data_IF_318216967917
#
_entry.id   IF_318216967917
#
_cell.length_a   1.000
_cell.length_b   1.000
_cell.length_c   1.000
_cell.angle_alpha   90.00
_cell.angle_beta   90.00
_cell.angle_gamma   90.00
#
_symmetry.space_group_name_H-M   'P 1'
#
loop_
_entity.id
_entity.type
_entity.pdbx_description
1 polymer ?
#
# COMPACT_ATOMS: atom_id res chain seq x y z
N UNK A 1 9.57 -24.84 4.48
CA UNK A 1 8.49 -24.57 3.24
C UNK A 1 7.79 -23.07 2.86
N UNK A 2 8.11 -22.41 2.01
CA UNK A 2 7.55 -20.91 1.87
C UNK A 2 6.23 -21.19 1.84
N UNK A 3 4.86 -21.13 2.66
CA UNK A 3 3.22 -21.24 2.07
C UNK A 3 3.60 -19.68 1.03
N UNK A 4 3.48 -20.12 -0.39
CA UNK A 4 2.97 -19.15 -1.02
C UNK A 4 1.18 -18.65 -1.13
N UNK A 5 0.75 -17.69 -1.05
CA UNK A 5 -0.83 -17.48 -0.98
C UNK A 5 -1.53 -18.21 -2.33
N UNK A 6 -2.53 -18.44 -2.16
CA UNK A 6 -3.26 -19.26 -2.83
C UNK A 6 -4.01 -17.93 -3.44
N UNK A 7 -4.17 -17.65 -5.01
CA UNK A 7 -5.15 -16.59 -5.30
C UNK A 7 -4.32 -14.85 -5.59
N UNK A 8 -4.69 -14.55 -6.91
CA UNK A 8 -4.21 -13.28 -7.06
C UNK A 8 -3.95 -12.22 -5.95
N UNK A 9 -2.73 -11.35 -6.42
CA UNK A 9 -2.64 -10.62 -5.12
C UNK A 9 -3.84 -9.39 -5.24
N UNK A 10 -4.71 -8.56 -4.29
CA UNK A 10 -5.95 -7.99 -4.45
C UNK A 10 -4.85 -6.39 -3.74
N UNK A 11 -4.55 -6.18 -4.94
CA UNK A 11 -4.25 -4.61 -4.95
C UNK A 11 -4.81 -3.85 -4.11
N UNK A 12 -6.01 -3.71 -3.96
CA UNK A 12 -7.27 -2.70 -3.38
C UNK A 12 -6.73 -2.63 -2.45
N UNK A 13 -6.40 -4.05 -1.59
CA UNK A 13 -6.52 -4.26 -0.10
C UNK A 13 -5.36 -3.96 0.48
N UNK A 14 -4.49 -3.75 -0.55
CA UNK A 14 -2.73 -3.67 0.17
C UNK A 14 -2.82 -2.00 -0.06
N UNK A 15 -3.13 -1.25 -1.20
CA UNK A 15 -3.31 -0.02 -0.96
C UNK A 15 -4.24 0.70 0.48
N UNK A 16 -5.37 0.18 0.82
CA UNK A 16 -5.69 0.40 2.01
C UNK A 16 -5.36 0.46 2.88
N UNK A 17 -4.56 -0.54 3.60
CA UNK A 17 -3.12 -1.25 4.28
C UNK A 17 -2.39 0.11 4.56
N UNK A 18 -2.09 0.19 3.25
CA UNK A 18 -0.60 1.08 3.45
C UNK A 18 -1.22 2.39 3.50
N UNK A 19 -2.44 2.88 3.27
CA UNK A 19 -2.52 4.25 3.54
C UNK A 19 -3.17 4.44 4.83
N UNK A 20 -3.77 3.52 5.64
CA UNK A 20 -4.22 3.41 7.08
C UNK A 20 -2.34 2.92 8.42
N UNK A 21 -1.53 2.43 7.63
CA UNK A 21 -0.18 2.30 8.47
C UNK A 21 0.07 3.77 8.19
N UNK A 22 0.25 4.94 7.11
CA UNK A 22 1.33 6.31 6.58
C UNK A 22 0.26 6.97 7.77
N UNK A 23 -0.68 6.68 8.04
CA UNK A 23 -2.20 7.92 8.43
C UNK A 23 -1.67 7.95 9.74
N UNK A 24 -1.27 6.92 10.30
CA UNK A 24 -0.96 6.32 11.46
C UNK A 24 0.39 7.43 12.49
N UNK A 25 1.25 7.68 11.00
CA UNK A 25 2.45 8.48 11.33
C UNK A 25 2.18 9.83 11.51
N UNK A 26 1.62 10.71 12.36
CA UNK A 26 1.63 12.38 11.99
C UNK A 26 2.72 12.87 12.06
N UNK A 27 3.80 12.49 11.84
CA UNK A 27 5.24 12.90 11.85
C UNK A 27 6.02 12.78 10.10
N UNK A 28 5.06 11.73 9.71
CA UNK A 28 5.29 11.34 7.97
C UNK A 28 4.85 12.93 7.32
N UNK A 29 6.14 13.29 5.96
CA UNK A 29 5.80 14.06 5.29
C UNK A 29 4.64 13.69 4.44
N UNK A 30 3.23 14.98 3.92
CA UNK A 30 2.18 14.23 3.43
C UNK A 30 2.79 14.13 2.22
N UNK A 31 3.75 14.87 1.69
CA UNK A 31 4.28 15.01 -0.10
C UNK A 31 5.03 13.52 0.02
N UNK A 32 5.50 13.24 1.21
CA UNK A 32 6.12 11.74 1.06
C UNK A 32 5.25 10.59 0.55
N UNK A 33 4.13 10.91 1.53
CA UNK A 33 2.86 9.71 2.11
C UNK A 33 2.22 9.88 0.31
N UNK A 34 2.00 10.49 -0.23
CA UNK A 34 1.48 10.50 -1.67
C UNK A 34 2.57 10.31 -2.40
N UNK A 35 3.69 10.65 -2.41
CA UNK A 35 3.96 10.26 -3.59
C UNK A 35 4.69 8.62 -3.47
N UNK A 36 4.01 8.14 -2.16
CA UNK A 36 4.60 6.51 -1.82
C UNK A 36 3.20 5.77 -2.50
N UNK A 37 1.95 6.21 -2.68
CA UNK A 37 0.64 6.40 -2.74
C UNK A 37 0.66 5.93 -3.73
N UNK A 38 0.81 7.11 -4.58
CA UNK A 38 1.25 7.26 -6.19
C UNK A 38 2.04 6.32 -6.91
N UNK A 39 3.53 5.69 -6.35
CA UNK A 39 3.86 4.86 -6.66
C UNK A 39 3.38 3.02 -6.43
N UNK A 40 3.04 2.89 -5.20
CA UNK A 40 2.14 1.63 -4.59
C UNK A 40 -0.08 1.74 -4.32
N UNK A 41 -0.28 1.74 -5.70
CA UNK A 41 -1.65 1.63 -5.31
C UNK A 41 -2.69 1.16 -6.30
N UNK A 42 -1.69 1.80 -7.74
CA UNK A 42 -2.18 1.53 -9.12
C UNK A 42 -2.01 0.00 -9.51
N UNK A 43 -3.55 -0.82 -9.69
CA UNK A 43 -3.68 -1.58 -10.63
C UNK A 43 -2.97 -1.28 -11.74
N UNK A 44 -1.93 -1.90 -11.94
CA UNK A 44 -1.67 -1.93 -13.41
C UNK A 44 -2.63 -2.25 -14.09
N UNK A 45 -3.50 -1.62 -14.64
CA UNK A 45 -4.29 -1.97 -15.81
C UNK A 45 -3.50 -2.80 -17.28
#
# INVERSE_FOLDING_TARGET
ILKKKKGSIRWSKTFDARKAFLNQCSTADPAAISKIMSKFGRVRG
#
